data_IF_340391223004
#
_entry.id   IF_340391223004
#
_cell.length_a   1.000
_cell.length_b   1.000
_cell.length_c   1.000
_cell.angle_alpha   90.00
_cell.angle_beta   90.00
_cell.angle_gamma   90.00
#
_symmetry.space_group_name_H-M   'P 1'
#
loop_
_entity.id
_entity.type
_entity.pdbx_description
1 polymer ?
#
# COMPACT_ATOMS: atom_id res chain seq x y z
N UNK A 1 -26.22 -3.49 -2.94
CA UNK A 1 -26.84 -3.70 -1.39
C UNK A 1 -26.92 -5.18 -1.13
N UNK A 2 -26.99 -6.42 -1.47
CA UNK A 2 -26.96 -7.71 -1.63
C UNK A 2 -25.62 -8.06 -0.92
N UNK A 3 -24.72 -7.46 -1.02
CA UNK A 3 -23.01 -7.91 -0.83
C UNK A 3 -22.83 -7.42 0.85
N UNK A 4 -23.92 -6.48 1.25
CA UNK A 4 -23.96 -5.81 2.42
C UNK A 4 -24.69 -6.97 3.47
N UNK A 5 -25.68 -7.64 2.57
CA UNK A 5 -26.85 -8.22 3.43
C UNK A 5 -25.71 -10.03 3.55
N UNK A 6 -25.47 -10.36 2.82
CA UNK A 6 -24.31 -11.11 2.78
C UNK A 6 -23.29 -11.11 3.80
N UNK A 7 -22.40 -9.93 3.90
CA UNK A 7 -21.12 -9.58 4.77
C UNK A 7 -22.05 -9.20 6.02
N UNK A 8 -23.51 -9.17 6.20
CA UNK A 8 -24.71 -8.95 7.80
C UNK A 8 -24.75 -10.18 7.84
N UNK A 9 -24.91 -11.60 6.92
CA UNK A 9 -25.05 -12.54 7.17
C UNK A 9 -27.11 -12.76 7.64
N UNK A 10 -27.47 -12.24 8.59
CA UNK A 10 -28.88 -12.93 9.12
C UNK A 10 -29.11 -11.19 9.47
N UNK A 11 -30.63 -11.77 9.23
CA UNK A 11 -31.49 -10.36 9.74
C UNK A 11 -31.58 -9.72 11.47
N UNK A 12 -32.52 -9.83 11.85
CA UNK A 12 -32.99 -9.85 13.08
C UNK A 12 -34.57 -10.19 13.12
N UNK A 13 -34.94 -10.68 14.41
CA UNK A 13 -36.43 -11.42 14.60
C UNK A 13 -37.28 -10.28 13.77
N UNK A 14 -37.95 -11.11 12.93
CA UNK A 14 -39.50 -10.18 12.06
C UNK A 14 -38.84 -9.51 10.98
N UNK A 15 -37.60 -9.32 10.65
CA UNK A 15 -36.89 -8.28 9.60
C UNK A 15 -35.65 -8.78 8.95
N UNK A 16 -35.97 -9.06 7.57
CA UNK A 16 -35.09 -9.71 6.95
C UNK A 16 -33.51 -8.86 6.69
N UNK A 17 -31.91 -9.38 6.63
CA UNK A 17 -30.79 -8.88 6.67
C UNK A 17 -31.17 -7.74 5.39
N UNK A 18 -31.97 -8.20 4.14
CA UNK A 18 -32.29 -7.29 2.87
C UNK A 18 -32.37 -5.67 3.38
N UNK A 19 -33.25 -5.86 4.49
CA UNK A 19 -33.80 -4.37 4.76
C UNK A 19 -33.20 -3.49 5.72
N UNK A 20 -32.46 -4.07 6.93
CA UNK A 20 -31.16 -4.15 7.92
C UNK A 20 -29.87 -3.57 6.60
N UNK A 21 -29.97 -3.71 5.60
CA UNK A 21 -28.61 -3.54 4.43
C UNK A 21 -29.32 -2.35 3.42
N UNK A 22 -30.58 -2.20 3.17
CA UNK A 22 -31.27 -1.01 2.43
C UNK A 22 -31.39 0.01 3.75
N UNK A 23 -31.59 0.04 4.99
CA UNK A 23 -31.80 1.01 5.91
C UNK A 23 -30.30 1.38 6.48
N UNK A 24 -28.87 0.82 5.98
CA UNK A 24 -27.71 1.33 5.99
C UNK A 24 -27.21 2.31 4.89
N UNK A 25 -28.09 1.66 3.80
CA UNK A 25 -27.50 2.83 2.48
C UNK A 25 -28.47 3.82 2.78
N UNK A 26 -29.64 3.86 2.98
CA UNK A 26 -30.74 5.04 3.10
C UNK A 26 -30.46 5.94 4.25
N UNK A 27 -29.80 5.54 5.14
CA UNK A 27 -29.20 6.47 6.07
C UNK A 27 -27.87 7.02 5.72
N UNK A 28 -26.89 6.62 4.99
CA UNK A 28 -25.79 6.69 4.93
C UNK A 28 -25.36 7.13 3.12
N UNK A 29 -26.26 7.22 2.60
CA UNK A 29 -26.54 7.66 1.33
C UNK A 29 -25.44 6.48 0.72
N UNK A 30 -23.78 6.30 0.95
CA UNK A 30 -23.45 5.62 0.27
C UNK A 30 -22.42 4.46 0.58
N UNK A 31 -21.47 4.09 -0.16
CA UNK A 31 -20.91 3.19 0.36
C UNK A 31 -19.57 3.74 1.31
N UNK A 32 -19.01 4.85 0.26
CA UNK A 32 -17.89 5.77 1.25
C UNK A 32 -18.29 5.83 2.39
N UNK A 33 -19.54 6.58 2.75
CA UNK A 33 -19.78 7.15 3.68
C UNK A 33 -20.09 5.90 5.01
N UNK A 34 -20.53 4.69 4.69
CA UNK A 34 -20.65 3.49 5.48
C UNK A 34 -19.08 3.30 5.83
N UNK A 35 -18.01 3.40 4.99
CA UNK A 35 -16.91 3.07 5.64
C UNK A 35 -16.35 3.71 5.95
N UNK A 36 -16.87 5.23 6.12
CA UNK A 36 -16.40 6.41 6.83
C UNK A 36 -16.77 6.76 8.15
N UNK A 37 -17.80 6.24 8.70
CA UNK A 37 -19.02 5.72 10.24
C UNK A 37 -18.24 5.06 10.93
N UNK A 38 -18.64 5.81 12.22
CA UNK A 38 -17.78 5.26 13.42
C UNK A 38 -18.44 4.19 14.06
N UNK A 39 -17.95 3.70 14.39
CA UNK A 39 -18.95 1.92 15.03
C UNK A 39 -19.73 2.87 16.30
N UNK A 40 -19.60 3.72 16.69
CA UNK A 40 -21.19 4.22 17.49
C UNK A 40 -22.20 4.31 16.98
N UNK A 41 -21.78 5.32 15.31
CA UNK A 41 -22.80 5.30 14.48
C UNK A 41 -23.24 4.53 13.51
N UNK A 42 -22.79 3.32 13.20
CA UNK A 42 -23.10 2.31 12.24
C UNK A 42 -23.77 1.51 13.53
N UNK A 43 -23.59 1.40 15.21
CA UNK A 43 -24.57 0.92 16.18
C UNK A 43 -25.84 1.46 16.38
N UNK A 44 -25.70 2.53 15.81
CA UNK A 44 -27.09 3.32 16.06
C UNK A 44 -28.33 2.93 15.01
N UNK A 45 -27.79 2.09 13.78
CA UNK A 45 -28.75 1.50 13.22
C UNK A 45 -29.42 0.05 13.52
N UNK A 46 -30.73 0.40 13.77
CA UNK A 46 -31.64 -1.15 14.21
C UNK A 46 -30.98 -2.21 13.42
N UNK A 47 -30.79 -3.21 13.91
CA UNK A 47 -30.36 -4.88 13.68
C UNK A 47 -28.69 -4.64 13.11
N UNK A 48 -28.02 -3.42 13.62
CA UNK A 48 -26.33 -3.44 13.32
C UNK A 48 -26.30 -2.86 15.32
N UNK A 49 -25.51 -4.35 15.98
CA UNK A 49 -24.81 -3.84 16.95
C UNK A 49 -23.32 -4.16 16.46
N UNK A 50 -22.40 -3.55 17.78
CA UNK A 50 -20.77 -3.73 17.79
C UNK A 50 -20.58 -4.95 16.97
N UNK A 51 -20.89 -5.98 17.01
CA UNK A 51 -20.22 -7.18 16.37
C UNK A 51 -20.40 -7.22 14.70
N UNK A 52 -22.35 -6.36 14.43
CA UNK A 52 -22.27 -6.27 12.61
C UNK A 52 -21.33 -4.83 12.55
N UNK A 53 -20.95 -4.05 13.07
CA UNK A 53 -20.27 -2.96 12.90
C UNK A 53 -18.97 -3.16 13.13
N UNK A 54 -18.27 -3.75 13.61
CA UNK A 54 -16.69 -4.46 13.62
C UNK A 54 -17.03 -5.08 12.22
N UNK A 55 -17.90 -6.08 11.97
CA UNK A 55 -17.69 -6.87 10.54
C UNK A 55 -17.72 -6.22 9.40
N UNK A 56 -18.70 -4.76 9.07
CA UNK A 56 -18.63 -4.03 8.29
C UNK A 56 -17.47 -3.21 8.29
N UNK A 57 -16.70 -2.54 9.19
CA UNK A 57 -15.37 -1.86 9.44
C UNK A 57 -14.24 -3.27 8.64
N UNK A 58 -14.11 -3.99 8.78
CA UNK A 58 -13.18 -5.27 8.97
C UNK A 58 -13.67 -5.47 7.42
N UNK A 59 -14.68 -5.65 7.21
CA UNK A 59 -14.65 -5.46 5.34
C UNK A 59 -14.40 -4.71 4.38
N UNK A 60 -14.39 -3.18 4.75
CA UNK A 60 -13.29 -2.25 4.58
C UNK A 60 -12.38 -1.97 4.63
N UNK A 61 -11.59 -2.55 5.64
CA UNK A 61 -10.43 -2.25 6.26
C UNK A 61 -9.78 -3.60 5.28
N UNK A 62 -10.34 -4.98 5.01
CA UNK A 62 -9.90 -5.84 4.23
C UNK A 62 -9.43 -5.42 2.79
N UNK A 63 -10.72 -4.25 2.01
CA UNK A 63 -10.37 -3.92 1.04
C UNK A 63 -9.65 -2.61 0.58
N UNK A 64 -9.76 -1.98 1.66
CA UNK A 64 -8.46 -1.04 1.39
C UNK A 64 -7.09 -1.82 1.67
N UNK A 65 -6.82 -2.46 2.19
CA UNK A 65 -5.53 -3.32 2.03
C UNK A 65 -5.49 -4.05 0.72
N UNK A 66 -6.18 -4.52 -0.02
CA UNK A 66 -6.06 -4.89 -1.17
C UNK A 66 -5.83 -3.95 -2.40
N UNK A 67 -6.40 -2.93 -2.35
CA UNK A 67 -5.83 -1.72 -3.32
C UNK A 67 -4.72 -0.93 -2.85
N UNK A 68 -4.19 -1.27 -1.60
CA UNK A 68 -2.73 -0.76 -0.86
C UNK A 68 -2.88 0.41 -0.66
N UNK A 69 -4.21 0.34 -0.37
CA UNK A 69 -4.61 2.05 0.73
C UNK A 69 -4.13 1.54 2.07
N UNK A 70 -3.00 1.61 2.76
CA UNK A 70 -2.40 1.39 3.60
C UNK A 70 -2.42 2.86 4.07
N UNK A 71 -3.23 3.87 4.89
CA UNK A 71 -4.39 5.04 5.27
C UNK A 71 -3.57 6.36 4.42
N UNK A 72 -4.81 7.07 3.73
CA UNK A 72 -4.35 8.34 3.33
C UNK A 72 -3.44 9.14 3.75
N UNK A 73 -2.31 8.52 2.79
CA UNK A 73 -1.29 9.48 2.98
C UNK A 73 -1.13 9.13 1.13
N UNK A 74 -0.81 10.70 0.87
CA UNK A 74 -0.50 10.87 -0.53
C UNK A 74 0.87 9.90 -1.07
N UNK A 75 1.05 9.45 -1.90
CA UNK A 75 2.14 8.45 -2.04
C UNK A 75 2.80 9.20 -2.35
N UNK A 76 4.11 9.19 -1.30
CA UNK A 76 5.10 10.18 -1.56
C UNK A 76 5.94 10.50 -2.93
N UNK A 77 5.88 12.19 -3.06
CA UNK A 77 6.27 12.03 -4.42
C UNK A 77 7.71 12.80 -4.05
N UNK A 78 8.74 11.89 -5.26
CA UNK A 78 9.94 12.21 -5.45
C UNK A 78 10.33 12.79 -6.20
N UNK A 79 10.84 14.13 -6.01
CA UNK A 79 11.39 15.58 -6.95
C UNK A 79 13.00 15.66 -6.55
N UNK A 80 13.37 14.88 -5.44
CA UNK A 80 14.91 15.37 -4.91
C UNK A 80 15.89 14.08 -4.60
N UNK A 81 16.83 13.98 -4.37
CA UNK A 81 17.63 12.43 -4.13
C UNK A 81 17.40 12.56 -2.68
N UNK A 82 16.81 13.81 -2.11
CA UNK A 82 17.00 13.09 -0.79
C UNK A 82 15.57 12.63 -0.43
N UNK A 83 14.49 13.41 -0.93
CA UNK A 83 13.19 12.32 -1.26
C UNK A 83 13.10 10.70 -1.38
N UNK A 84 14.63 10.47 -2.18
CA UNK A 84 14.52 9.35 -2.42
C UNK A 84 15.25 8.61 -0.80
N UNK A 85 16.30 8.93 -0.51
CA UNK A 85 16.69 8.54 0.68
C UNK A 85 15.98 8.72 1.74
N UNK A 86 15.00 9.48 2.31
CA UNK A 86 13.77 9.32 3.02
C UNK A 86 13.17 7.68 2.84
N UNK A 87 12.49 7.65 1.68
CA UNK A 87 11.90 6.53 1.09
C UNK A 87 12.76 5.58 1.51
N UNK A 88 13.91 5.43 1.38
CA UNK A 88 14.59 3.62 1.34
C UNK A 88 15.40 3.78 2.30
N UNK A 89 15.81 4.59 3.91
CA UNK A 89 16.58 5.03 4.56
C UNK A 89 16.62 4.34 5.27
N UNK A 90 15.14 3.84 6.05
CA UNK A 90 14.83 3.15 7.15
C UNK A 90 14.99 1.49 6.79
N UNK A 91 14.96 0.97 5.38
CA UNK A 91 15.03 0.02 4.70
C UNK A 91 16.70 -0.69 4.92
N UNK A 92 17.56 0.62 4.46
CA UNK A 92 18.98 0.57 3.93
C UNK A 92 19.57 0.83 5.48
N UNK A 93 19.42 1.83 6.12
CA UNK A 93 20.25 1.64 7.33
C UNK A 93 20.67 0.52 8.01
N UNK A 94 22.00 0.09 8.52
CA UNK A 94 22.66 -0.72 9.36
C UNK A 94 22.86 -1.90 8.26
N UNK A 95 22.63 -1.91 7.37
CA UNK A 95 22.70 -3.32 6.39
C UNK A 95 24.26 -3.77 5.82
N UNK A 96 24.64 -4.84 6.46
CA UNK A 96 25.85 -4.69 6.31
C UNK A 96 26.21 -5.48 5.10
N UNK A 97 25.12 -5.76 4.20
CA UNK A 97 25.79 -6.24 2.90
C UNK A 97 25.28 -4.98 2.11
N UNK A 98 25.81 -4.98 0.76
CA UNK A 98 24.97 -4.38 -0.25
C UNK A 98 23.58 -4.77 -1.17
N UNK A 99 22.64 -3.75 -1.16
CA UNK A 99 21.51 -3.90 -1.54
C UNK A 99 21.49 -3.33 -3.01
N UNK A 100 20.49 -3.35 -3.37
CA UNK A 100 20.22 -2.73 -5.02
C UNK A 100 18.59 -2.56 -5.18
N UNK A 101 18.26 -1.70 -5.03
CA UNK A 101 17.00 -1.11 -4.62
C UNK A 101 16.46 -0.60 -6.46
N UNK A 102 15.13 -0.92 -7.01
CA UNK A 102 14.18 -0.06 -7.86
C UNK A 102 13.21 0.56 -6.88
N UNK A 103 13.07 2.08 -7.12
CA UNK A 103 12.17 2.79 -6.87
C UNK A 103 11.02 2.84 -8.14
N UNK A 104 9.98 2.28 -8.21
CA UNK A 104 9.06 2.39 -9.60
C UNK A 104 8.29 3.77 -9.42
N UNK A 105 8.05 4.46 -9.95
CA UNK A 105 7.25 5.83 -9.99
C UNK A 105 6.21 6.15 -11.36
N UNK A 106 5.35 6.62 -10.84
CA UNK A 106 4.14 6.88 -11.44
C UNK A 106 4.79 8.13 -12.52
N UNK A 107 3.41 8.68 -13.57
CA UNK A 107 3.72 9.80 -14.28
C UNK A 107 3.98 11.09 -13.97
N UNK A 108 3.51 10.77 -12.17
CA UNK A 108 3.48 12.47 -11.30
C UNK A 108 4.78 12.18 -10.65
N UNK A 109 5.51 11.84 -10.83
CA UNK A 109 6.75 10.71 -10.09
C UNK A 109 6.08 10.29 -8.62
N UNK A 110 5.22 9.62 -8.28
CA UNK A 110 4.31 9.20 -7.04
C UNK A 110 5.13 7.72 -7.05
N UNK A 111 5.59 7.45 -5.84
CA UNK A 111 5.92 6.06 -5.59
C UNK A 111 4.91 5.29 -5.56
N UNK A 112 5.34 4.25 -6.62
CA UNK A 112 4.16 2.99 -7.09
C UNK A 112 4.88 1.67 -5.84
N UNK A 113 6.46 1.27 -6.01
CA UNK A 113 6.50 0.24 -5.35
C UNK A 113 8.29 0.82 -4.86
N UNK A 114 8.29 0.22 -4.33
CA UNK A 114 10.16 -0.39 -3.63
C UNK A 114 10.74 -1.94 -3.69
N UNK A 115 11.18 -1.89 -4.60
CA UNK A 115 11.53 -3.27 -4.93
C UNK A 115 13.53 -3.75 -4.77
N UNK A 116 13.40 -4.68 -3.93
CA UNK A 116 15.03 -5.07 -3.91
C UNK A 116 15.07 -6.36 -5.08
N UNK A 117 16.04 -5.92 -5.67
CA UNK A 117 16.62 -6.61 -6.98
C UNK A 117 17.71 -7.67 -6.63
N UNK A 118 18.60 -6.66 -5.78
CA UNK A 118 19.91 -8.05 -5.73
C UNK A 118 20.41 -7.61 -4.10
N UNK A 119 21.13 -8.79 -3.14
CA UNK A 119 21.84 -8.88 -2.19
C UNK A 119 23.19 -8.72 -2.40
N UNK A 120 23.62 -7.98 -2.40
CA UNK A 120 25.58 -8.36 -3.05
C UNK A 120 26.51 -9.04 -2.17
N UNK A 121 27.26 -9.87 -2.07
CA UNK A 121 28.41 -10.03 -1.39
C UNK A 121 29.14 -8.49 -1.20
N UNK A 122 30.15 -8.36 -0.32
CA UNK A 122 31.17 -7.41 -0.11
C UNK A 122 31.56 -6.58 -1.01
N UNK A 123 31.80 -7.29 -2.24
CA UNK A 123 32.82 -7.25 -3.31
C UNK A 123 32.27 -6.93 -5.31
N UNK A 124 31.15 -7.13 -5.45
CA UNK A 124 30.30 -6.58 -6.32
C UNK A 124 28.33 -7.12 -6.34
N UNK A 125 27.79 -5.97 -6.51
CA UNK A 125 26.42 -6.46 -6.98
C UNK A 125 25.97 -6.24 -8.15
N UNK A 126 26.17 -7.31 -8.77
CA UNK A 126 25.89 -7.63 -10.73
C UNK A 126 24.59 -7.46 -10.87
N UNK A 127 24.05 -6.09 -10.92
CA UNK A 127 22.03 -6.18 -11.37
C UNK A 127 22.47 -6.63 -13.00
N UNK A 128 21.87 -7.65 -13.36
CA UNK A 128 21.70 -7.78 -14.75
C UNK A 128 20.22 -6.54 -14.56
N UNK A 129 20.51 -6.04 -15.96
CA UNK A 129 19.39 -5.42 -16.37
C UNK A 129 17.66 -5.78 -16.60
N UNK A 130 17.53 -6.43 -16.94
CA UNK A 130 16.57 -7.63 -17.08
C UNK A 130 15.86 -7.62 -15.86
N UNK A 131 16.05 -8.00 -14.63
CA UNK A 131 15.53 -8.10 -13.33
C UNK A 131 15.44 -6.77 -12.95
N UNK A 132 16.17 -5.81 -12.83
CA UNK A 132 15.68 -4.46 -12.30
C UNK A 132 14.53 -4.54 -13.89
N UNK A 133 14.30 -4.03 -14.81
CA UNK A 133 13.72 -3.77 -15.35
C UNK A 133 12.52 -5.03 -15.50
N UNK A 134 12.45 -5.64 -15.14
CA UNK A 134 11.05 -6.95 -14.86
C UNK A 134 10.40 -6.51 -13.83
N UNK A 135 10.98 -5.91 -12.45
CA UNK A 135 10.17 -5.47 -11.47
C UNK A 135 9.39 -3.92 -11.54
N UNK A 136 10.13 -2.96 -12.94
CA UNK A 136 9.41 -1.68 -13.14
C UNK A 136 8.21 -2.00 -14.36
N UNK A 137 8.56 -3.20 -15.10
CA UNK A 137 7.37 -3.02 -16.12
C UNK A 137 6.19 -4.08 -15.55
N UNK A 138 6.44 -4.80 -14.30
CA UNK A 138 5.49 -5.45 -13.55
C UNK A 138 4.88 -4.36 -12.64
N UNK A 139 5.45 -3.20 -12.36
CA UNK A 139 4.36 -2.30 -11.48
C UNK A 139 4.46 -0.98 -12.37
N UNK A 140 4.09 -1.28 -13.68
CA UNK A 140 3.55 0.12 -14.86
C UNK A 140 4.44 1.32 -14.60
N UNK A 141 5.46 1.28 -13.98
CA UNK A 141 6.10 2.43 -13.82
C UNK A 141 6.49 2.95 -14.95
N UNK A 142 5.98 4.31 -14.91
CA UNK A 142 6.44 5.48 -15.75
C UNK A 142 7.61 6.04 -15.54
N UNK A 143 8.82 5.55 -14.50
CA UNK A 143 9.92 6.00 -14.73
C UNK A 143 10.46 5.30 -13.65
N UNK A 144 11.91 4.88 -13.15
CA UNK A 144 12.22 4.16 -12.02
C UNK A 144 13.58 5.34 -11.46
N UNK A 145 14.08 4.99 -10.21
CA UNK A 145 15.05 5.37 -9.54
C UNK A 145 15.69 4.24 -8.77
N UNK A 146 17.34 3.97 -9.29
CA UNK A 146 18.06 2.80 -8.79
C UNK A 146 19.00 3.13 -7.61
N UNK A 147 18.58 2.43 -6.40
CA UNK A 147 19.31 2.81 -5.43
C UNK A 147 20.08 1.68 -4.63
N UNK A 148 21.44 1.85 -4.45
CA UNK A 148 22.29 0.92 -3.74
C UNK A 148 23.14 2.05 -2.59
N UNK A 149 23.34 0.35 -0.88
CA UNK A 149 23.88 1.15 0.07
C UNK A 149 25.28 0.84 -0.24
N UNK A 150 26.64 1.51 0.20
CA UNK A 150 27.68 0.94 0.75
C UNK A 150 27.73 0.76 2.14
N UNK A 151 28.16 -0.32 1.99
CA UNK A 151 28.39 -1.09 4.09
C UNK A 151 29.63 0.23 4.17
N UNK A 152 30.08 0.90 3.78
CA UNK A 152 31.34 1.17 4.23
C UNK A 152 31.06 2.70 4.60
N UNK A 153 29.85 3.23 4.18
CA UNK A 153 29.57 4.44 4.70
C UNK A 153 30.12 5.62 3.64
N UNK A 154 30.58 5.70 2.64
CA UNK A 154 31.10 6.55 1.66
C UNK A 154 30.05 6.20 0.95
N UNK A 155 29.64 7.33 0.18
CA UNK A 155 28.45 7.71 -0.72
C UNK A 155 29.18 7.81 -2.16
N UNK A 156 30.41 8.02 -2.17
CA UNK A 156 30.73 8.15 -3.80
C UNK A 156 30.94 6.97 -4.69
N UNK A 157 30.58 7.28 -5.79
CA UNK A 157 30.50 6.44 -6.95
C UNK A 157 31.60 5.51 -6.91
N UNK A 158 31.70 4.27 -7.00
CA UNK A 158 32.53 3.45 -7.49
C UNK A 158 32.69 3.65 -9.48
N UNK A 159 33.74 2.86 -10.02
CA UNK A 159 34.07 2.72 -11.64
C UNK A 159 32.37 1.73 -12.01
N UNK A 160 32.23 1.04 -11.04
CA UNK A 160 31.28 -0.39 -11.75
C UNK A 160 29.54 0.59 -11.36
N UNK A 161 29.73 1.18 -10.52
CA UNK A 161 28.05 1.87 -10.48
C UNK A 161 27.91 3.28 -11.72
N UNK A 162 29.24 3.68 -12.42
CA UNK A 162 29.26 4.60 -12.99
C UNK A 162 28.95 3.82 -14.64
N UNK A 163 29.51 2.95 -14.53
CA UNK A 163 29.33 1.63 -15.91
C UNK A 163 27.90 0.70 -15.98
N UNK A 164 27.06 1.13 -15.13
CA UNK A 164 25.64 0.20 -14.85
C UNK A 164 24.40 1.09 -15.78
#
# INVERSE_FOLDING_TARGET
QEILALILGRGIAGESVMVTAQRLLSRFGSLKAIAGASLEELSQVRGIGIAKASQIKAAFELASRLEGHTEVSEKPVVKTPEDVVDLVKGRLKGKKREHFLVISLDTRSRLIKVSEISVGSLDTSIVHPREAFKEAISASAASVVFVHNHPSGDPTASDDDIKL
#
